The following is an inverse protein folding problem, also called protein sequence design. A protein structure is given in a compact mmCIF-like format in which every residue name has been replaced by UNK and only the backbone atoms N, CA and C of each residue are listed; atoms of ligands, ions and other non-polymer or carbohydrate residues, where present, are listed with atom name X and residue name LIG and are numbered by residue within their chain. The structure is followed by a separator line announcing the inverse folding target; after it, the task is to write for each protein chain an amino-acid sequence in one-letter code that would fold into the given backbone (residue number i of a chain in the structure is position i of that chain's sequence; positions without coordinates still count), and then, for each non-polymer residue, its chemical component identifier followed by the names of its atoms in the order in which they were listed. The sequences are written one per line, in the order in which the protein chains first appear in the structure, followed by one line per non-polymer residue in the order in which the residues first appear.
data_IF_006526025878
#
_entry.id   IF_006526025878
#
_cell.length_a   1.000
_cell.length_b   1.000
_cell.length_c   1.000
_cell.angle_alpha   90.00
_cell.angle_beta   90.00
_cell.angle_gamma   90.00
#
_symmetry.space_group_name_H-M   'P 1'
#
loop_
_entity.id
_entity.type
_entity.pdbx_description
1 polymer ?
#
# COMPACT_ATOMS: atom_id res chain seq x y z
N UNK A 1 27.04 -1.55 -13.30
CA UNK A 1 25.34 -0.91 -13.92
C UNK A 1 24.65 -2.58 -13.98
N UNK A 2 25.33 -3.46 -14.42
CA UNK A 2 24.45 -4.88 -14.77
C UNK A 2 24.14 -5.28 -13.26
N UNK A 3 24.61 -5.32 -11.77
CA UNK A 3 24.31 -6.25 -11.15
C UNK A 3 23.08 -5.11 -10.18
N UNK A 4 22.58 -3.91 -10.41
CA UNK A 4 21.91 -3.35 -9.67
C UNK A 4 20.78 -3.72 -10.82
N UNK A 5 20.61 -3.58 -11.71
CA UNK A 5 19.96 -4.20 -12.79
C UNK A 5 19.47 -5.36 -12.70
N UNK A 6 20.57 -6.51 -12.59
CA UNK A 6 19.82 -8.00 -11.65
C UNK A 6 18.54 -7.54 -10.88
N UNK A 7 19.66 -7.12 -9.80
CA UNK A 7 19.18 -7.17 -8.60
C UNK A 7 17.12 -5.74 -8.66
N UNK A 8 17.04 -4.75 -9.34
CA UNK A 8 15.68 -4.82 -9.94
C UNK A 8 14.92 -5.90 -10.99
N UNK A 9 15.50 -6.32 -11.59
CA UNK A 9 14.63 -7.51 -12.82
C UNK A 9 14.38 -8.87 -11.83
N UNK A 10 14.46 -8.82 -10.36
CA UNK A 10 14.24 -10.11 -9.68
C UNK A 10 13.05 -9.72 -9.42
N UNK A 11 12.60 -8.70 -9.33
CA UNK A 11 11.32 -7.52 -8.51
C UNK A 11 11.54 -7.74 -6.75
N UNK A 12 10.23 -6.94 -6.75
CA UNK A 12 9.63 -6.58 -5.38
C UNK A 12 9.69 -8.00 -4.36
N UNK A 13 9.19 -9.07 -4.61
CA UNK A 13 9.18 -10.07 -4.00
C UNK A 13 10.64 -11.00 -3.37
N UNK A 14 11.43 -10.72 -4.17
CA UNK A 14 12.74 -11.03 -3.68
C UNK A 14 13.37 -9.80 -2.88
N UNK A 15 13.68 -8.58 -3.59
CA UNK A 15 13.70 -7.61 -3.17
C UNK A 15 13.43 -7.35 -1.24
N UNK A 16 12.11 -6.73 -1.00
CA UNK A 16 11.54 -6.55 0.41
C UNK A 16 11.75 -7.44 1.34
N UNK A 17 11.66 -8.87 1.26
CA UNK A 17 12.11 -9.57 1.72
C UNK A 17 13.40 -9.31 2.36
N UNK A 18 14.51 -9.03 1.25
CA UNK A 18 15.96 -9.09 1.70
C UNK A 18 16.16 -7.71 2.36
N UNK A 19 15.57 -6.66 2.37
CA UNK A 19 15.71 -5.05 2.79
C UNK A 19 15.06 -5.37 4.31
N UNK A 20 14.03 -5.85 4.13
CA UNK A 20 13.50 -6.40 5.94
C UNK A 20 14.10 -7.20 6.34
N UNK A 21 14.97 -7.85 5.87
CA UNK A 21 15.77 -9.19 7.10
C UNK A 21 17.21 -7.85 7.36
N UNK A 22 17.80 -7.30 5.96
CA UNK A 22 18.97 -6.28 6.66
C UNK A 22 18.35 -5.21 7.59
N UNK A 23 17.14 -4.34 7.56
CA UNK A 23 16.68 -3.57 8.96
C UNK A 23 16.26 -4.23 10.12
N UNK A 24 15.93 -5.67 9.75
CA UNK A 24 16.29 -6.68 11.45
C UNK A 24 17.27 -6.33 11.67
N UNK A 25 18.21 -7.29 10.90
CA UNK A 25 20.02 -7.34 11.79
C UNK A 25 20.46 -5.70 11.79
N UNK A 26 19.92 -4.58 11.31
CA UNK A 26 20.07 -3.36 11.45
C UNK A 26 19.74 -2.42 13.18
N UNK A 27 18.49 -3.21 13.33
CA UNK A 27 17.70 -3.06 15.13
C UNK A 27 18.00 -4.48 15.57
N UNK A 28 19.45 -4.95 15.49
CA UNK A 28 20.10 -6.02 16.24
C UNK A 28 18.62 -7.28 16.89
N UNK A 29 17.96 -7.59 15.81
CA UNK A 29 17.07 -8.35 15.98
C UNK A 29 17.74 -9.89 15.64
N UNK A 30 17.62 -10.80 16.26
CA UNK A 30 18.46 -12.39 15.82
C UNK A 30 18.13 -12.76 14.43
N UNK A 31 19.52 -13.01 14.12
CA UNK A 31 19.23 -13.63 12.33
C UNK A 31 18.30 -14.67 12.46
N UNK A 32 18.11 -15.64 12.98
CA UNK A 32 16.78 -16.45 13.18
C UNK A 32 15.32 -15.85 12.87
N UNK A 33 14.80 -14.84 13.96
CA UNK A 33 13.98 -13.92 13.59
C UNK A 33 14.14 -12.88 12.31
N UNK A 34 14.78 -12.38 12.26
CA UNK A 34 15.01 -11.67 10.89
C UNK A 34 14.80 -12.13 10.05
N UNK A 35 15.50 -13.85 9.33
CA UNK A 35 15.19 -14.48 8.12
C UNK A 35 13.36 -14.73 8.25
N UNK A 36 13.21 -15.14 9.13
CA UNK A 36 11.41 -15.23 9.51
C UNK A 36 10.62 -14.35 9.07
N UNK A 37 10.93 -13.20 9.65
CA UNK A 37 10.03 -11.75 9.48
C UNK A 37 10.09 -11.95 7.45
N UNK A 38 11.10 -11.94 7.36
CA UNK A 38 11.32 -11.24 5.86
C UNK A 38 11.11 -12.46 5.14
N UNK A 39 10.79 -13.96 5.16
CA UNK A 39 10.09 -14.87 4.50
C UNK A 39 8.46 -14.31 4.45
N UNK A 40 8.52 -14.02 5.67
CA UNK A 40 6.76 -13.87 6.30
C UNK A 40 6.40 -12.50 4.94
N UNK A 41 6.99 -11.50 5.07
CA UNK A 41 6.67 -10.55 4.57
C UNK A 41 6.68 -10.58 2.93
N UNK A 42 7.45 -11.63 2.08
CA UNK A 42 7.82 -12.11 0.83
C UNK A 42 7.07 -13.04 0.55
N UNK A 43 6.54 -13.72 1.51
CA UNK A 43 5.50 -14.71 1.18
C UNK A 43 3.93 -14.16 1.75
N UNK A 44 3.92 -13.25 2.03
CA UNK A 44 2.52 -12.67 2.18
C UNK A 44 2.25 -11.36 0.78
N UNK A 45 3.66 -11.19 0.73
CA UNK A 45 3.66 -10.45 -0.68
C UNK A 45 3.29 -10.72 -1.91
N UNK A 46 3.61 -12.38 -2.18
CA UNK A 46 3.27 -13.12 -3.42
C UNK A 46 2.17 -13.75 -2.99
N UNK A 47 1.53 -13.76 -2.06
CA UNK A 47 0.32 -13.92 -1.99
C UNK A 47 -0.66 -13.31 -2.24
N UNK A 48 -0.45 -12.05 -2.28
CA UNK A 48 -1.57 -10.84 -2.12
C UNK A 48 -1.40 -10.62 -4.17
N UNK A 49 -0.08 -10.28 -4.77
CA UNK A 49 0.24 -10.39 -5.88
C UNK A 49 -0.85 -11.70 -6.55
N UNK A 50 -0.27 -13.14 -5.94
CA UNK A 50 -1.37 -13.72 -6.71
C UNK A 50 -3.07 -13.56 -6.52
N UNK A 51 -3.42 -12.62 -5.76
CA UNK A 51 -4.88 -13.17 -5.41
C UNK A 51 -5.56 -11.90 -6.02
N UNK A 52 -4.53 -10.63 -6.34
CA UNK A 52 -4.91 -9.52 -7.21
C UNK A 52 -4.64 -10.10 -8.27
N UNK A 53 -3.44 -10.79 -9.05
CA UNK A 53 -3.71 -11.57 -10.51
C UNK A 53 -4.63 -11.75 -10.70
N UNK A 54 -5.41 -12.94 -9.35
CA UNK A 54 -6.80 -13.73 -9.72
C UNK A 54 -7.93 -12.74 -9.86
N UNK A 55 -8.34 -11.89 -9.02
CA UNK A 55 -9.34 -10.95 -9.37
C UNK A 55 -9.09 -10.11 -10.52
N UNK A 56 -8.23 -9.66 -11.13
CA UNK A 56 -8.39 -8.92 -12.61
C UNK A 56 -8.11 -10.21 -13.66
N UNK A 57 -7.76 -11.37 -14.01
CA UNK A 57 -8.40 -12.29 -14.65
C UNK A 57 -9.90 -12.81 -14.10
N UNK A 58 -10.52 -12.80 -13.19
CA UNK A 58 -11.86 -13.09 -12.70
C UNK A 58 -12.75 -12.04 -13.38
N UNK A 59 -12.04 -10.67 -13.14
CA UNK A 59 -13.21 -9.03 -13.81
C UNK A 59 -12.58 -9.14 -15.58
N UNK A 60 -11.87 -9.41 -15.92
CA UNK A 60 -11.22 -9.42 -16.98
C UNK A 60 -12.49 -9.39 -18.22
N UNK A 61 -13.01 -9.92 -18.16
CA UNK A 61 -14.55 -9.76 -19.32
C UNK A 61 -15.55 -8.24 -18.64
N UNK A 62 -15.59 -8.57 -17.75
CA UNK A 62 -16.61 -7.27 -17.68
C UNK A 62 -15.81 -5.55 -17.72
N UNK A 63 -14.02 -5.51 -17.58
CA UNK A 63 -13.50 -4.77 -17.98
C UNK A 63 -13.49 -4.74 -19.53
N UNK A 64 -13.35 -5.86 -20.17
CA UNK A 64 -13.40 -5.60 -21.62
C UNK A 64 -14.97 -5.14 -22.28
N UNK A 65 -15.95 -5.48 -21.32
CA UNK A 65 -17.50 -5.22 -21.97
C UNK A 65 -17.29 -3.74 -22.24
N UNK A 66 -17.05 -2.80 -20.59
CA UNK A 66 -17.15 -1.32 -20.67
C UNK A 66 -16.10 -0.80 -21.44
N UNK A 67 -14.95 -1.21 -21.88
CA UNK A 67 -14.04 -1.07 -22.87
C UNK A 67 -14.77 -0.87 -24.51
N UNK A 68 -15.32 -1.65 -24.59
CA UNK A 68 -16.18 -2.05 -25.92
C UNK A 68 -17.49 -0.73 -25.66
N UNK A 69 -18.00 -0.45 -24.84
CA UNK A 69 -19.29 0.26 -24.67
C UNK A 69 -18.22 1.93 -24.65
N UNK A 70 -16.89 2.30 -24.35
CA UNK A 70 -16.52 3.61 -24.13
C UNK A 70 -16.49 4.27 -25.51
N UNK A 71 -17.33 5.19 -25.86
CA UNK A 71 -17.46 5.95 -26.81
C UNK A 71 -16.59 7.14 -27.27
N UNK A 72 -15.65 6.72 -27.99
CA UNK A 72 -14.60 7.60 -28.97
C UNK A 72 -13.50 7.77 -28.13
N UNK A 73 -13.24 6.83 -27.03
CA UNK A 73 -11.36 7.21 -27.35
C UNK A 73 -10.57 5.97 -27.23
N UNK A 74 -9.52 5.84 -27.46
CA UNK A 74 -8.70 5.03 -27.59
C UNK A 74 -7.84 4.88 -25.99
N UNK A 75 -8.67 3.70 -24.89
CA UNK A 75 -8.10 3.27 -23.89
C UNK A 75 -7.06 1.92 -24.39
N UNK A 76 -6.14 2.94 -23.90
CA UNK A 76 -4.86 1.75 -23.24
C UNK A 76 -4.82 1.31 -22.23
N UNK A 77 -5.08 0.44 -21.70
CA UNK A 77 -4.86 0.30 -20.10
C UNK A 77 -3.39 -0.85 -20.16
N UNK A 78 -2.62 -0.54 -19.52
CA UNK A 78 -1.55 -1.25 -19.47
C UNK A 78 -1.04 -1.80 -18.15
N UNK A 79 -2.31 -1.75 -17.31
CA UNK A 79 -2.28 -2.29 -15.86
C UNK A 79 -0.72 -1.11 -15.21
N UNK A 80 -1.11 -1.32 -14.27
CA UNK A 80 -0.30 -0.85 -12.77
C UNK A 80 1.09 -1.36 -12.76
N UNK A 81 1.10 -2.63 -12.83
CA UNK A 81 2.32 -3.63 -12.71
C UNK A 81 3.63 -2.92 -14.09
N UNK A 82 2.96 -2.92 -15.55
CA UNK A 82 3.81 -2.46 -16.17
C UNK A 82 4.05 -1.11 -16.10
N UNK A 83 3.02 0.28 -16.00
CA UNK A 83 3.39 1.13 -15.14
C UNK A 83 4.56 1.24 -14.64
N UNK A 84 4.43 0.88 -13.11
CA UNK A 84 5.79 0.62 -12.23
C UNK A 84 7.30 0.06 -12.81
N UNK A 85 6.66 -0.69 -13.76
CA UNK A 85 8.03 -1.51 -14.17
C UNK A 85 8.81 -0.50 -15.36
N UNK A 86 7.70 0.31 -16.07
CA UNK A 86 8.16 1.32 -16.94
C UNK A 86 9.10 2.59 -15.92
N UNK A 87 7.91 2.44 -14.96
CA UNK A 87 8.91 3.56 -13.92
C UNK A 87 10.53 3.01 -13.73
N UNK A 88 10.29 1.93 -13.26
CA UNK A 88 11.92 1.46 -12.66
C UNK A 88 13.03 1.54 -13.92
N UNK A 89 12.34 2.07 -15.10
CA UNK A 89 13.07 1.76 -16.31
C UNK A 89 14.10 2.67 -16.75
N UNK A 90 13.30 4.23 -15.77
CA UNK A 90 14.29 5.47 -16.22
C UNK A 90 15.56 5.66 -15.88
N UNK A 91 16.53 6.67 -16.18
CA UNK A 91 18.30 6.63 -15.94
C UNK A 91 18.42 6.41 -14.22
N UNK A 92 17.20 7.39 -13.43
CA UNK A 92 17.20 7.73 -12.34
C UNK A 92 16.40 7.10 -11.47
N UNK A 93 15.84 5.76 -11.62
CA UNK A 93 15.16 5.20 -11.16
C UNK A 93 15.84 4.06 -9.82
N UNK A 94 17.21 3.69 -9.90
CA UNK A 94 18.04 3.00 -9.09
C UNK A 94 18.92 4.48 -7.80
N UNK A 95 19.31 5.69 -8.67
CA UNK A 95 19.34 6.69 -7.33
C UNK A 95 18.28 6.96 -6.92
N UNK A 96 17.31 7.14 -7.54
CA UNK A 96 16.38 7.62 -6.57
C UNK A 96 15.76 6.74 -5.61
N UNK A 97 15.66 5.62 -5.87
CA UNK A 97 15.40 4.73 -4.52
C UNK A 97 16.52 4.85 -3.43
N UNK A 98 17.58 4.96 -3.63
CA UNK A 98 19.16 5.39 -2.82
C UNK A 98 18.58 6.65 -1.99
N UNK A 99 18.51 7.67 -2.83
CA UNK A 99 18.27 8.74 -2.15
C UNK A 99 17.20 9.09 -1.30
N UNK A 100 15.76 8.77 -1.44
CA UNK A 100 14.55 8.50 -1.41
C UNK A 100 14.88 7.91 0.57
N UNK A 101 15.30 6.09 0.48
CA UNK A 101 16.13 6.00 1.81
C UNK A 101 16.53 6.72 2.24
N UNK A 102 17.61 7.43 1.88
CA UNK A 102 19.14 8.63 2.46
C UNK A 102 18.19 9.28 3.32
N UNK A 103 16.99 10.31 2.34
CA UNK A 103 16.22 11.31 3.33
C UNK A 103 15.41 10.78 4.30
N UNK A 104 15.46 9.73 4.12
CA UNK A 104 14.21 9.02 5.08
C UNK A 104 15.41 8.45 6.76
N UNK A 105 15.91 8.44 6.51
CA UNK A 105 17.39 8.24 7.68
C UNK A 105 17.47 9.73 8.23
N UNK A 106 17.88 10.21 6.76
CA UNK A 106 18.66 11.83 7.34
C UNK A 106 17.14 12.04 8.33
N UNK A 107 16.28 12.43 7.99
CA UNK A 107 14.77 13.07 8.50
C UNK A 107 14.69 12.88 9.97
N UNK A 108 14.48 11.31 10.14
CA UNK A 108 14.52 10.67 10.86
C UNK A 108 15.64 10.80 12.07
N UNK A 109 16.91 11.17 11.74
CA UNK A 109 17.95 11.33 12.51
C UNK A 109 17.74 12.97 12.58
N UNK A 110 17.23 13.56 12.48
CA UNK A 110 17.29 15.11 12.13
C UNK A 110 15.74 16.08 12.77
N UNK A 111 14.73 14.27 13.21
CA UNK A 111 13.99 14.44 14.47
C UNK A 111 13.02 15.20 13.28
N UNK A 112 12.69 15.03 12.28
CA UNK A 112 11.63 15.98 10.96
C UNK A 112 10.45 15.20 11.41
N UNK A 113 10.68 14.00 11.19
CA UNK A 113 9.52 12.35 10.76
C UNK A 113 10.35 11.09 11.71
N UNK A 114 8.87 10.61 12.03
CA UNK A 114 8.90 9.49 12.69
C UNK A 114 8.64 8.27 12.49
N UNK A 115 8.58 8.75 10.90
CA UNK A 115 7.53 7.36 9.55
C UNK A 115 9.34 6.73 9.39
N UNK A 116 9.01 5.59 8.99
CA UNK A 116 10.52 4.79 8.26
C UNK A 116 9.24 3.98 7.26
N UNK A 117 9.51 4.81 5.93
CA UNK A 117 9.01 4.00 4.82
C UNK A 117 9.75 3.12 3.72
N UNK A 118 9.71 2.02 4.32
CA UNK A 118 10.59 0.94 3.48
C UNK A 118 9.76 -0.27 2.49
N UNK A 119 8.58 0.70 2.49
CA UNK A 119 7.63 0.09 1.32
C UNK A 119 7.74 0.18 -0.27
N UNK A 120 8.54 -1.28 -1.27
CA UNK A 120 8.99 -1.13 -2.09
C UNK A 120 7.33 -0.52 -3.14
N UNK A 121 6.15 -0.54 -2.68
CA UNK A 121 5.15 -0.29 -3.49
C UNK A 121 4.87 1.52 -3.52
N UNK A 122 5.51 2.14 -2.40
CA UNK A 122 5.73 3.44 -2.32
C UNK A 122 6.68 4.25 -3.28
N UNK A 123 7.82 3.43 -3.07
CA UNK A 123 8.86 4.05 -4.46
C UNK A 123 7.95 4.09 -5.61
N UNK A 124 7.27 2.76 -6.18
CA UNK A 124 6.40 2.84 -7.36
C UNK A 124 5.67 4.34 -7.26
N UNK A 125 5.02 4.45 -6.34
CA UNK A 125 4.13 5.95 -6.47
C UNK A 125 4.83 7.25 -6.06
N UNK A 126 6.16 6.99 -6.06
CA UNK A 126 6.90 8.46 -6.48
C UNK A 126 7.97 8.45 -7.65
N UNK A 127 7.88 6.67 -8.10
CA UNK A 127 9.22 7.29 -9.87
C UNK A 127 7.93 7.08 -10.92
N UNK A 128 6.72 7.02 -10.41
CA UNK A 128 5.50 7.05 -11.74
C UNK A 128 5.48 8.08 -11.96
N UNK A 129 4.97 9.57 -10.83
CA UNK A 129 4.90 10.79 -11.62
C UNK A 129 6.50 11.41 -11.89
N UNK A 130 7.97 10.88 -11.39
CA UNK A 130 8.98 11.04 -11.30
C UNK A 130 9.25 10.76 -13.26
N UNK A 131 8.76 9.59 -13.51
CA UNK A 131 8.79 9.28 -14.62
C UNK A 131 8.11 10.17 -15.62
N UNK A 132 6.83 10.55 -15.42
CA UNK A 132 5.99 11.15 -16.11
C UNK A 132 6.31 12.86 -15.87
N UNK A 133 7.24 13.73 -15.17
CA UNK A 133 8.11 14.81 -15.33
C UNK A 133 9.36 14.59 -16.24
N UNK A 134 9.83 13.34 -16.34
CA UNK A 134 10.92 13.13 -17.02
C UNK A 134 10.75 12.72 -18.89
N UNK A 135 9.60 12.46 -19.24
CA UNK A 135 8.65 12.43 -20.74
C UNK A 135 8.47 13.20 -20.87
N UNK A 136 7.85 14.28 -19.47
CA UNK A 136 7.37 15.52 -20.68
C UNK A 136 8.46 16.79 -20.36
N UNK A 137 9.45 16.53 -19.82
CA UNK A 137 10.63 17.55 -19.60
C UNK A 137 12.07 17.10 -20.31
N UNK A 138 11.88 15.78 -20.99
CA UNK A 138 13.31 15.13 -21.24
C UNK A 138 14.77 15.39 -20.72
N UNK A 139 14.04 15.95 -18.80
CA UNK A 139 15.68 15.96 -18.05
C UNK A 139 14.81 15.57 -16.52
N UNK A 140 16.36 14.72 -16.50
CA UNK A 140 16.17 13.73 -15.67
C UNK A 140 16.20 14.06 -14.29
N UNK A 141 16.84 15.28 -14.17
CA UNK A 141 17.34 15.83 -12.73
C UNK A 141 15.90 16.17 -12.45
N UNK A 142 14.78 16.91 -13.19
CA UNK A 142 13.54 17.30 -13.12
C UNK A 142 12.59 15.81 -12.49
N UNK A 143 12.96 14.61 -13.42
CA UNK A 143 12.20 13.41 -12.70
C UNK A 143 12.55 13.44 -11.23
N UNK A 144 13.89 13.23 -11.23
CA UNK A 144 14.45 12.93 -9.88
C UNK A 144 14.28 13.82 -8.52
N UNK A 145 13.96 15.24 -9.05
CA UNK A 145 13.53 16.06 -8.32
C UNK A 145 12.51 15.90 -7.96
N UNK A 146 11.22 15.47 -8.86
CA UNK A 146 10.07 15.11 -8.39
C UNK A 146 10.21 13.90 -7.45
N UNK A 147 10.37 13.00 -7.72
CA UNK A 147 10.46 12.10 -6.89
C UNK A 147 10.89 12.41 -5.20
N UNK A 148 12.26 13.08 -4.99
CA UNK A 148 12.43 13.14 -3.98
C UNK A 148 11.69 14.31 -3.01
N UNK A 149 10.72 15.14 -3.72
CA UNK A 149 10.06 15.97 -3.04
C UNK A 149 9.02 15.46 -2.94
N UNK A 150 8.52 14.95 -3.62
CA UNK A 150 6.94 13.88 -3.61
C UNK A 150 7.36 12.79 -1.99
N UNK A 151 8.43 11.83 -1.85
CA UNK A 151 8.77 11.30 -1.00
C UNK A 151 9.19 12.16 0.85
N UNK A 152 9.61 13.43 0.50
CA UNK A 152 9.28 14.27 1.47
C UNK A 152 8.00 14.52 1.87
N UNK A 153 7.57 15.42 1.31
CA UNK A 153 5.95 15.30 2.04
C UNK A 153 4.87 14.46 2.02
N UNK A 154 5.34 12.98 1.32
CA UNK A 154 4.41 11.69 1.88
C UNK A 154 5.15 11.52 3.59
N UNK A 155 6.43 11.27 3.55
CA UNK A 155 7.18 11.41 5.19
C UNK A 155 6.21 12.24 5.74
N UNK A 156 5.90 13.51 5.81
CA UNK A 156 5.26 14.43 6.53
C UNK A 156 4.10 14.44 6.70
N UNK A 157 3.31 13.75 5.67
CA UNK A 157 1.52 13.55 5.84
C UNK A 157 1.46 12.15 6.82
N UNK A 158 1.99 11.32 6.36
CA UNK A 158 2.21 9.83 6.58
C UNK A 158 2.37 10.36 8.43
N UNK A 159 3.12 10.89 8.80
CA UNK A 159 3.41 11.37 10.43
C UNK A 159 2.21 11.87 10.76
N UNK A 160 1.21 12.98 10.48
CA UNK A 160 0.19 13.20 11.03
C UNK A 160 -1.07 12.33 10.42
N UNK A 161 -1.08 11.62 9.58
CA UNK A 161 -1.99 10.81 9.56
C UNK A 161 -1.58 9.54 10.51
N UNK A 162 -0.83 9.19 11.42
CA UNK A 162 -0.20 7.95 11.87
C UNK A 162 -1.08 7.66 13.00
N UNK A 163 -1.49 8.67 14.07
CA UNK A 163 -2.12 8.57 15.45
C UNK A 163 -4.16 8.06 14.86
N UNK A 164 -4.73 8.39 13.71
CA UNK A 164 -5.66 8.12 13.25
C UNK A 164 -5.72 6.97 12.57
N UNK A 165 -4.51 6.53 11.85
CA UNK A 165 -4.61 5.56 11.02
C UNK A 165 -4.26 4.54 12.37
N UNK A 166 -4.05 4.59 13.32
CA UNK A 166 -3.37 3.33 14.34
C UNK A 166 -4.86 2.67 14.98
N UNK A 167 -5.28 3.85 15.14
CA UNK A 167 -6.54 4.20 16.04
C UNK A 167 -7.77 3.46 15.07
N UNK A 168 -7.76 3.91 13.99
CA UNK A 168 -9.02 3.14 13.38
C UNK A 168 -8.99 1.78 12.76
N UNK A 169 -7.54 1.35 12.03
CA UNK A 169 -7.49 0.04 11.57
C UNK A 169 -6.87 -1.21 12.86
N UNK A 170 -6.81 -0.58 14.43
CA UNK A 170 -5.96 -1.11 15.18
C UNK A 170 -4.33 -1.65 14.98
N UNK A 171 -3.41 -0.72 14.18
CA UNK A 171 -2.38 -1.56 13.54
C UNK A 171 -1.46 -0.44 14.20
N UNK A 172 -1.08 -0.86 15.40
CA UNK A 172 0.10 0.12 15.78
C UNK A 172 1.08 0.02 16.13
N UNK A 173 2.19 1.20 15.79
CA UNK A 173 3.46 1.42 15.61
C UNK A 173 3.39 1.24 13.43
N UNK A 174 2.54 1.54 12.84
CA UNK A 174 2.19 1.43 11.76
C UNK A 174 1.48 2.75 10.61
N UNK A 175 1.85 3.45 9.76
CA UNK A 175 1.11 4.90 9.28
C UNK A 175 0.94 4.43 7.62
N UNK A 176 -0.02 4.78 6.94
CA UNK A 176 -0.26 5.16 5.71
C UNK A 176 1.09 5.95 4.99
N UNK A 177 1.34 5.56 4.13
CA UNK A 177 2.42 5.81 3.06
C UNK A 177 2.04 5.88 1.47
N UNK A 178 1.35 5.63 1.01
CA UNK A 178 0.70 5.74 0.03
C UNK A 178 0.16 7.09 -0.33
N UNK A 179 1.49 7.70 -1.19
CA UNK A 179 0.99 9.29 -2.05
C UNK A 179 -0.26 9.11 -2.61
N UNK A 180 -0.32 8.87 -3.71
CA UNK A 180 -1.98 8.73 -4.06
C UNK A 180 -3.03 9.62 -3.18
N UNK A 181 -3.43 7.78 -1.90
CA UNK A 181 -3.86 7.65 -1.00
C UNK A 181 -4.22 9.25 -0.12
N UNK A 182 -2.89 8.97 0.59
CA UNK A 182 -2.81 10.72 1.55
C UNK A 182 -2.89 11.60 0.98
N UNK A 183 -2.19 11.93 -0.47
CA UNK A 183 -3.02 13.50 -0.82
C UNK A 183 -3.72 13.61 -1.76
N UNK A 184 -4.54 12.71 -1.97
CA UNK A 184 -6.23 13.14 -2.56
C UNK A 184 -7.16 12.37 -1.36
N UNK A 185 -7.42 11.39 -1.02
CA UNK A 185 -8.34 10.95 -0.60
C UNK A 185 -8.25 11.30 0.83
N UNK A 186 -7.49 11.87 1.78
CA UNK A 186 -7.41 12.35 2.89
C UNK A 186 -7.93 13.76 3.34
N UNK A 187 -7.17 14.27 2.08
CA UNK A 187 -7.95 15.77 2.53
C UNK A 187 -9.58 16.24 2.25
N UNK A 188 -9.83 15.02 1.09
CA UNK A 188 -11.60 15.00 0.85
C UNK A 188 -12.17 14.26 1.87
N UNK A 189 -11.54 13.20 2.93
CA UNK A 189 -12.35 12.82 3.80
C UNK A 189 -12.15 14.03 5.26
N UNK A 190 -11.13 14.52 5.29
CA UNK A 190 -11.54 15.47 6.48
C UNK A 190 -12.56 16.87 5.84
N UNK A 191 -12.28 16.87 4.83
CA UNK A 191 -13.49 17.92 4.11
C UNK A 191 -14.93 17.27 4.18
N UNK A 192 -14.79 16.34 4.07
CA UNK A 192 -16.65 15.44 4.15
C UNK A 192 -16.81 14.91 5.78
N UNK A 193 -15.72 14.56 6.43
CA UNK A 193 -15.98 14.60 7.86
C UNK A 193 -16.56 15.98 8.45
N UNK A 194 -16.09 17.40 8.11
CA UNK A 194 -16.52 18.57 8.46
C UNK A 194 -17.56 18.45 7.98
N UNK A 195 -18.25 18.26 6.80
CA UNK A 195 -19.61 18.78 6.41
C UNK A 195 -20.74 17.63 7.28
N UNK A 196 -20.09 16.46 7.08
CA UNK A 196 -20.88 15.65 7.99
C UNK A 196 -21.14 16.04 9.67
N UNK A 197 -20.21 16.38 10.33
CA UNK A 197 -20.27 17.20 11.65
C UNK A 197 -21.25 17.56 11.98
N UNK A 198 -21.43 18.86 10.72
CA UNK A 198 -22.28 19.83 10.65
C UNK A 198 -23.77 19.39 10.50
N UNK A 199 -23.94 17.67 10.04
CA UNK A 199 -25.76 17.56 10.13
C UNK A 199 -26.25 16.89 11.45
N UNK A 200 -26.92 18.11 11.94
CA UNK A 200 -27.61 17.35 13.06
C UNK A 200 -28.09 15.94 12.89
N UNK A 201 -27.65 14.51 13.96
CA UNK A 201 -28.34 13.31 13.60
C UNK A 201 -27.29 12.20 13.14
N UNK A 202 -26.26 12.87 11.66
CA UNK A 202 -25.76 12.13 11.30
C UNK A 202 -24.22 11.03 11.63
N UNK A 203 -24.08 12.28 12.89
CA UNK A 203 -22.74 12.00 13.95
C UNK A 203 -23.46 10.55 14.89
N UNK A 204 -24.60 10.04 15.12
CA UNK A 204 -24.99 9.35 15.72
C UNK A 204 -25.33 8.37 14.83
N UNK A 205 -25.09 7.96 13.65
CA UNK A 205 -25.43 7.01 12.99
C UNK A 205 -24.16 6.15 13.13
N UNK A 206 -24.34 5.01 13.38
CA UNK A 206 -23.33 4.30 13.84
C UNK A 206 -23.43 2.68 12.66
N UNK A 207 -23.18 3.27 11.58
CA UNK A 207 -23.06 1.82 10.05
C UNK A 207 -21.44 1.19 10.40
N UNK A 208 -21.58 1.11 10.95
CA UNK A 208 -19.97 0.01 11.00
C UNK A 208 -20.39 -1.56 10.54
N UNK A 209 -19.39 -1.88 9.70
CA UNK A 209 -19.14 -3.34 8.39
C UNK A 209 -19.62 -4.32 9.52
N UNK A 210 -19.02 -4.03 10.87
CA UNK A 210 -19.27 -5.66 11.70
C UNK A 210 -20.18 -5.19 12.11
N UNK A 211 -21.14 -4.13 12.68
CA UNK A 211 -22.69 -4.22 13.23
C UNK A 211 -23.82 -4.81 12.08
N UNK A 212 -23.34 -4.08 10.89
CA UNK A 212 -24.22 -4.60 9.74
C UNK A 212 -24.29 -6.04 9.59
N UNK A 213 -22.94 -6.78 9.59
CA UNK A 213 -22.38 -8.15 9.01
C UNK A 213 -23.29 -9.00 10.51
N UNK A 214 -22.96 -8.63 11.59
CA UNK A 214 -23.80 -9.25 12.77
C UNK A 214 -25.15 -9.22 12.79
N UNK A 215 -25.98 -8.37 12.36
CA UNK A 215 -27.66 -8.20 11.70
C UNK A 215 -27.80 -8.61 10.65
N UNK A 216 -26.78 -8.90 9.31
CA UNK A 216 -27.42 -9.50 8.36
C UNK A 216 -27.27 -11.14 8.35
N UNK A 217 -26.04 -11.95 9.77
CA UNK A 217 -25.52 -13.00 9.87
C UNK A 217 -24.98 -13.46 8.67
N UNK A 218 -25.31 -14.64 8.10
CA UNK A 218 -24.74 -15.04 7.15
C UNK A 218 -24.90 -14.19 6.03
N UNK A 219 -25.82 -13.37 5.35
CA UNK A 219 -26.34 -12.70 4.43
C UNK A 219 -24.93 -11.01 4.52
N UNK A 220 -24.01 -11.52 5.94
CA UNK A 220 -23.37 -10.40 5.76
C UNK A 220 -22.20 -10.60 6.02
N UNK A 221 -21.86 -12.17 5.64
CA UNK A 221 -20.58 -12.88 5.64
C UNK A 221 -19.80 -12.07 3.91
N UNK A 222 -18.26 -11.66 4.38
CA UNK A 222 -17.32 -11.48 3.54
C UNK A 222 -17.50 -12.15 2.10
N UNK A 223 -17.65 -13.64 2.16
CA UNK A 223 -17.47 -14.44 1.03
C UNK A 223 -19.17 -14.36 0.13
N UNK A 224 -19.86 -14.49 1.10
CA UNK A 224 -21.31 -14.14 0.37
C UNK A 224 -21.57 -12.55 0.03
N UNK A 225 -20.88 -11.36 0.58
CA UNK A 225 -21.10 -10.39 -0.30
C UNK A 225 -20.09 -10.19 -1.64
N UNK A 226 -19.04 -10.59 -1.11
CA UNK A 226 -18.11 -11.09 -2.65
C UNK A 226 -18.99 -11.76 -3.81
N UNK A 227 -19.62 -13.19 -3.52
CA UNK A 227 -20.30 -13.58 -4.41
C UNK A 227 -21.40 -13.08 -4.99
N UNK A 228 -22.52 -12.16 -4.13
CA UNK A 228 -23.79 -11.27 -4.74
C UNK A 228 -22.51 -10.15 -5.82
N UNK A 229 -21.80 -9.28 -5.34
CA UNK A 229 -21.07 -8.36 -5.89
C UNK A 229 -20.15 -9.00 -7.75
N UNK A 230 -19.81 -10.17 -7.53
CA UNK A 230 -19.62 -10.71 -8.47
C UNK A 230 -20.71 -11.09 -9.56
N UNK A 231 -21.41 -11.93 -9.00
CA UNK A 231 -23.36 -11.96 -9.91
C UNK A 231 -23.64 -11.01 -10.35
N UNK A 232 -23.77 -9.83 -9.78
CA UNK A 232 -24.22 -8.55 -10.16
C UNK A 232 -23.48 -8.07 -10.94
N UNK A 233 -22.08 -8.04 -10.85
CA UNK A 233 -21.17 -7.49 -11.93
C UNK A 233 -21.70 -8.32 -13.58
N UNK A 234 -21.06 -9.87 -13.20
CA UNK A 234 -21.32 -10.39 -14.57
C UNK A 234 -22.23 -10.56 -14.85
N UNK A 235 -23.77 -10.23 -14.22
CA UNK A 235 -25.03 -10.01 -15.25
C UNK A 235 -24.80 -8.81 -15.66
N UNK A 236 -24.41 -7.16 -14.96
CA UNK A 236 -24.62 -6.04 -15.99
C UNK A 236 -23.76 -6.32 -16.95
N UNK A 237 -22.61 -7.19 -17.19
CA UNK A 237 -21.69 -7.23 -18.03
C UNK A 237 -22.11 -7.81 -18.96
N UNK A 238 -23.32 -8.45 -19.26
CA UNK A 238 -23.84 -9.06 -20.00
C UNK A 238 -23.31 -10.36 -19.96
N UNK A 239 -22.54 -11.25 -18.95
CA UNK A 239 -21.77 -11.90 -19.17
C UNK A 239 -23.17 -13.56 -19.34
N UNK A 240 -22.42 -14.77 -20.22
CA UNK A 240 -22.75 -16.20 -20.19
C UNK A 240 -23.37 -16.42 -18.73
N UNK A 241 -23.86 -17.33 -18.27
CA UNK A 241 -24.38 -17.87 -16.88
C UNK A 241 -23.21 -18.45 -16.34
N UNK A 242 -22.64 -19.28 -16.90
CA UNK A 242 -20.89 -19.58 -16.65
C UNK A 242 -20.19 -18.62 -15.95
N UNK A 243 -19.91 -17.58 -16.99
CA UNK A 243 -19.15 -16.24 -16.19
C UNK A 243 -19.85 -15.31 -15.20
N UNK A 244 -20.89 -15.54 -15.14
CA UNK A 244 -21.31 -15.00 -13.78
C UNK A 244 -21.25 -15.60 -12.79
N UNK A 245 -21.01 -16.70 -12.94
CA UNK A 245 -20.98 -17.75 -11.45
C UNK A 245 -19.52 -17.85 -11.58
N UNK A 246 -18.56 -17.51 -12.36
CA UNK A 246 -17.07 -17.60 -12.40
C UNK A 246 -16.84 -16.26 -11.69
N UNK A 247 -17.18 -15.09 -12.00
CA UNK A 247 -17.01 -14.11 -11.53
C UNK A 247 -17.66 -14.16 -10.12
N UNK A 248 -18.31 -13.87 -10.11
CA UNK A 248 -19.13 -14.28 -8.38
C UNK A 248 -18.17 -15.38 -7.77
N UNK A 249 -17.83 -16.52 -7.80
CA UNK A 249 -16.88 -17.23 -6.87
C UNK A 249 -15.28 -16.60 -7.65
N UNK A 250 -15.20 -15.92 -8.32
CA UNK A 250 -14.18 -15.19 -8.51
C UNK A 250 -13.41 -13.88 -7.16
N UNK A 251 -14.59 -13.17 -7.03
CA UNK A 251 -14.81 -12.05 -6.04
C UNK A 251 -14.73 -12.56 -4.77
N UNK A 252 -15.58 -13.47 -4.80
CA UNK A 252 -15.64 -13.98 -3.25
C UNK A 252 -14.35 -14.56 -2.68
N UNK A 253 -13.81 -15.44 -3.11
CA UNK A 253 -12.42 -15.80 -3.26
C UNK A 253 -11.57 -14.56 -2.69
N UNK A 254 -11.02 -13.50 -3.64
CA UNK A 254 -10.22 -12.63 -3.40
C UNK A 254 -10.34 -11.83 -1.87
N UNK A 255 -12.43 -11.43 -1.71
CA UNK A 255 -12.38 -11.09 -0.58
C UNK A 255 -11.81 -11.86 0.27
N UNK A 256 -12.07 -13.01 0.32
CA UNK A 256 -11.52 -13.78 1.76
C UNK A 256 -10.26 -13.85 1.48
N UNK A 257 -9.62 -14.22 0.89
CA UNK A 257 -7.97 -14.56 0.44
C UNK A 257 -7.08 -13.58 1.03
N UNK A 258 -7.29 -12.33 0.21
CA UNK A 258 -6.57 -10.85 1.00
C UNK A 258 -6.78 -10.41 1.97
N UNK A 259 -7.31 -10.48 2.85
CA UNK A 259 -6.66 -9.84 4.11
C UNK A 259 -5.86 -11.20 4.66
N UNK A 260 -6.13 -12.48 4.27
CA UNK A 260 -5.19 -13.44 4.73
C UNK A 260 -3.63 -13.61 4.27
N UNK A 261 -3.72 -12.40 2.93
CA UNK A 261 -2.10 -12.85 2.61
C UNK A 261 -1.78 -11.14 3.73
N UNK A 262 -2.56 -10.14 3.91
CA UNK A 262 -1.97 -9.37 4.60
C UNK A 262 -1.61 -9.84 5.72
N UNK A 263 -2.55 -10.38 6.56
CA UNK A 263 -2.08 -11.33 7.48
C UNK A 263 -0.87 -11.45 7.81
N UNK A 264 -0.58 -12.65 7.13
CA UNK A 264 0.35 -13.17 6.86
C UNK A 264 2.11 -12.45 6.67
N UNK A 265 1.51 -11.18 5.86
CA UNK A 265 2.99 -10.30 5.80
C UNK A 265 3.04 -9.53 7.42
N UNK A 266 1.93 -9.01 7.66
CA UNK A 266 1.98 -8.31 9.39
C UNK A 266 2.68 -9.44 10.10
N UNK A 267 2.22 -10.13 10.01
CA UNK A 267 3.30 -11.05 11.08
C UNK A 267 4.94 -10.71 10.99
N UNK A 268 5.30 -10.70 9.65
CA UNK A 268 6.80 -10.15 9.59
C UNK A 268 7.07 -8.72 9.91
N UNK A 269 6.34 -7.96 9.50
CA UNK A 269 6.27 -6.55 10.10
C UNK A 269 5.52 -5.86 11.17
N UNK A 270 5.16 -6.78 11.98
CA UNK A 270 5.09 -6.47 13.64
C UNK A 270 6.84 -6.63 14.16
N UNK A 271 7.38 -7.81 13.90
CA UNK A 271 8.86 -8.35 14.06
C UNK A 271 9.57 -7.29 13.62
N UNK A 272 9.54 -6.45 12.48
CA UNK A 272 10.17 -5.38 12.43
C UNK A 272 10.05 -4.22 13.20
N UNK A 273 8.75 -3.70 13.51
CA UNK A 273 8.27 -2.65 13.98
C UNK A 273 8.93 -2.87 15.52
N UNK A 274 8.54 -4.14 15.98
CA UNK A 274 9.09 -4.19 17.65
C UNK A 274 10.63 -4.07 17.46
N UNK A 275 11.29 -3.73 16.68
CA UNK A 275 12.70 -4.16 16.61
C UNK A 275 13.02 -2.49 16.21
N UNK A 276 12.60 -2.00 15.48
CA UNK A 276 12.57 -0.76 15.60
C UNK A 276 12.05 0.60 16.35
N UNK A 277 11.21 -0.23 17.16
CA UNK A 277 10.72 0.42 18.29
C UNK A 277 11.91 0.38 19.21
N UNK A 278 12.62 -1.11 19.66
CA UNK A 278 13.35 -1.11 20.76
C UNK A 278 14.96 -0.44 20.65
N UNK A 279 15.17 -0.38 18.76
CA UNK A 279 16.52 0.53 18.38
C UNK A 279 16.20 2.54 18.46
N UNK A 280 15.11 2.85 18.52
CA UNK A 280 14.98 3.75 18.15
C UNK A 280 14.91 4.14 20.12
N UNK A 281 14.00 3.89 21.27
CA UNK A 281 14.60 3.74 22.47
C UNK A 281 15.67 3.92 22.47
N UNK A 282 16.74 2.92 22.61
CA UNK A 282 18.19 2.73 22.55
C UNK A 282 19.27 3.91 22.02
N UNK A 283 18.73 4.51 20.56
CA UNK A 283 19.70 5.22 19.71
C UNK A 283 19.26 6.67 19.44
N UNK A 284 17.91 6.67 19.83
CA UNK A 284 17.41 8.27 19.06
C UNK A 284 17.13 9.45 19.95
N UNK A 285 17.27 8.97 21.90
CA UNK A 285 16.71 9.55 22.65
C UNK A 285 15.22 10.14 22.15
N UNK A 286 14.80 10.98 23.24
CA UNK A 286 13.51 11.83 23.05
C UNK A 286 12.83 12.83 22.14
N UNK A 287 11.64 13.02 21.82
CA UNK A 287 11.39 13.76 20.69
C UNK A 287 12.08 15.28 21.60
N UNK A 288 11.51 16.43 20.82
CA UNK A 288 11.99 17.74 20.51
C UNK A 288 10.74 18.38 22.35
N UNK A 289 9.56 17.41 22.18
CA UNK A 289 8.57 17.99 23.51
C UNK A 289 9.11 17.17 24.61
N UNK A 290 10.31 16.45 24.89
CA UNK A 290 10.76 15.42 25.59
C UNK A 290 9.83 14.07 25.84
N UNK A 291 8.36 13.38 25.20
CA UNK A 291 8.10 12.37 24.69
C UNK A 291 9.23 11.14 23.85
N UNK A 292 9.35 10.00 24.99
CA UNK A 292 9.54 8.90 24.04
C UNK A 292 8.90 8.81 21.95
N UNK A 293 10.10 8.42 21.32
CA UNK A 293 9.90 8.38 20.28
C UNK A 293 9.73 6.89 19.97
N UNK A 294 8.22 7.40 19.25
CA UNK A 294 7.41 5.82 18.39
C UNK A 294 8.09 6.25 16.71
N UNK A 295 8.63 5.17 16.37
CA UNK A 295 8.82 5.12 14.88
C UNK A 295 7.61 4.26 14.38
N UNK A 296 6.75 5.07 13.29
CA UNK A 296 5.83 4.31 12.40
C UNK A 296 6.47 3.55 11.24
N UNK A 297 6.14 2.75 11.09
CA UNK A 297 6.35 2.01 10.31
C UNK A 297 5.33 2.51 8.57
N UNK A 298 5.82 3.13 7.63
CA UNK A 298 4.96 3.14 6.18
C UNK A 298 4.85 2.07 5.53
N UNK A 299 3.74 1.92 5.44
CA UNK A 299 3.10 1.04 4.37
C UNK A 299 1.84 1.31 3.35
N UNK A 300 1.77 0.48 2.43
CA UNK A 300 0.63 0.77 1.27
C UNK A 300 -0.81 0.81 1.92
N UNK A 301 -1.42 1.36 1.89
CA UNK A 301 -2.86 1.50 1.99
C UNK A 301 -3.76 0.40 1.66
N UNK A 302 -3.55 -0.74 0.58
CA UNK A 302 -3.84 -1.89 -0.03
C UNK A 302 -3.58 -3.02 1.41
N UNK A 303 -2.77 -3.08 2.12
CA UNK A 303 -2.36 -3.61 3.43
C UNK A 303 -3.41 -3.16 4.43
N UNK A 304 -3.95 -2.39 4.65
CA UNK A 304 -4.93 -1.97 6.16
C UNK A 304 -6.43 -2.15 5.00
N UNK A 305 -6.35 -2.12 4.13
CA UNK A 305 -8.38 -2.78 3.37
C UNK A 305 -8.01 -4.17 3.17
N UNK A 306 -7.23 -4.77 2.88
CA UNK A 306 -7.30 -6.09 2.85
C UNK A 306 -7.42 -7.02 4.16
#
# INVERSE_FOLDING_TARGET
MSIIKGILDVGAVVILPIVMLILCLIFRIPFGKSLKAGLMIGIGFSGLSLVIGFLMTSVQSAVDYYRHMGGGFTTVDVGWAAVGAASFGVPFAAPAILLVVLINVVMILAKMTNVLNVDIWNFIHFLVPGTLAYALTNNAWIGLGVVLVLSVIDLIVAQHIAPKWQEYYGLTGTTCSTLSYITSAWPIAIGLNWVIDKIPGVRKIDISMEKFGDRLGFFGDTAFIGLIVGIFLGLMTRQPWQGVLVMGMGIATVLVLLPRMVSVMMEGLSTVGEGAKTFMKRHLGKNKDGSERELSIGMDVALALG
#
